data_IF_368711476314
#
_entry.id   IF_368711476314
#
_cell.length_a   1.000
_cell.length_b   1.000
_cell.length_c   1.000
_cell.angle_alpha   90.00
_cell.angle_beta   90.00
_cell.angle_gamma   90.00
#
_symmetry.space_group_name_H-M   'P 1'
#
loop_
_entity.id
_entity.type
_entity.pdbx_description
1 polymer ?
#
# COMPACT_ATOMS: atom_id res chain seq x y z
N UNK A 1 -18.96 -45.50 -0.13
CA UNK A 1 -19.42 -44.24 0.94
C UNK A 1 -18.17 -43.80 1.54
N UNK A 2 -17.23 -42.81 0.89
CA UNK A 2 -15.74 -42.43 1.90
C UNK A 2 -16.27 -40.66 2.29
N UNK A 3 -16.53 -40.62 3.74
CA UNK A 3 -16.91 -39.18 4.28
C UNK A 3 -15.81 -38.48 4.79
N UNK A 4 -15.38 -37.67 3.37
CA UNK A 4 -14.55 -37.28 3.80
C UNK A 4 -15.04 -35.84 4.87
N UNK A 5 -13.78 -35.69 5.49
CA UNK A 5 -14.45 -34.76 6.79
C UNK A 5 -14.04 -33.08 6.51
N UNK A 6 -14.47 -32.28 7.17
CA UNK A 6 -14.82 -31.10 7.17
C UNK A 6 -13.33 -30.37 7.58
N UNK A 7 -11.80 -30.73 7.62
CA UNK A 7 -10.98 -30.84 7.78
C UNK A 7 -9.86 -29.72 7.36
N UNK A 8 -10.50 -29.68 6.16
CA UNK A 8 -9.72 -29.01 4.47
C UNK A 8 -10.17 -27.51 4.55
N UNK A 9 -11.50 -27.03 5.11
CA UNK A 9 -11.85 -26.02 4.78
C UNK A 9 -11.53 -24.37 5.52
N UNK A 10 -10.90 -25.12 6.96
CA UNK A 10 -10.15 -23.77 7.96
C UNK A 10 -8.82 -23.44 7.52
N UNK A 11 -7.63 -24.31 6.53
CA UNK A 11 -6.50 -23.91 6.20
C UNK A 11 -6.47 -23.12 5.34
N UNK A 12 -7.53 -23.10 4.41
CA UNK A 12 -7.74 -22.35 2.87
C UNK A 12 -7.90 -20.52 3.75
N UNK A 13 -9.11 -20.62 4.35
CA UNK A 13 -9.04 -19.43 5.07
C UNK A 13 -8.37 -18.62 5.61
N UNK A 14 -7.25 -18.97 6.13
CA UNK A 14 -6.56 -18.60 7.19
C UNK A 14 -5.23 -18.04 6.34
N UNK A 15 -4.82 -18.84 5.28
CA UNK A 15 -4.00 -18.53 4.52
C UNK A 15 -4.33 -16.85 3.72
N UNK A 16 -5.47 -17.01 2.95
CA UNK A 16 -5.86 -16.19 2.23
C UNK A 16 -6.29 -14.61 3.13
N UNK A 17 -6.45 -14.36 4.28
CA UNK A 17 -6.70 -13.44 4.86
C UNK A 17 -5.01 -13.32 5.41
N UNK A 18 -3.90 -13.73 5.66
CA UNK A 18 -2.87 -13.28 5.72
C UNK A 18 -2.07 -12.89 4.79
N UNK A 19 -2.35 -13.16 3.84
CA UNK A 19 -2.32 -12.11 2.22
C UNK A 19 -3.18 -11.13 2.12
N UNK A 20 -4.09 -10.64 2.82
CA UNK A 20 -4.56 -9.59 2.60
C UNK A 20 -4.41 -8.28 3.85
N UNK A 21 -3.95 -8.72 4.74
CA UNK A 21 -3.65 -8.45 5.73
C UNK A 21 -2.06 -7.24 5.08
N UNK A 22 -1.23 -8.14 4.49
CA UNK A 22 -0.02 -7.91 4.40
C UNK A 22 0.32 -6.92 3.01
N UNK A 23 -0.78 -7.07 2.03
CA UNK A 23 -0.73 -6.06 1.05
C UNK A 23 -1.76 -4.75 2.15
N UNK A 24 -2.02 -4.84 2.38
CA UNK A 24 -2.72 -3.50 3.52
C UNK A 24 -0.73 -2.40 4.02
N UNK A 25 -0.46 -2.89 4.30
CA UNK A 25 0.93 -2.82 5.39
C UNK A 25 1.73 -2.32 4.31
N UNK A 26 2.01 -2.42 2.79
CA UNK A 26 2.91 -2.32 1.98
C UNK A 26 2.12 -1.32 0.73
N UNK A 27 0.70 -0.73 0.93
CA UNK A 27 0.58 1.03 0.42
C UNK A 27 0.79 1.93 1.01
N UNK A 28 1.84 2.48 1.32
CA UNK A 28 2.41 3.65 1.70
C UNK A 28 1.29 4.10 0.45
N UNK A 29 0.14 4.70 0.09
CA UNK A 29 -0.73 5.73 -0.81
C UNK A 29 0.13 5.80 -2.18
N UNK A 30 -0.46 5.25 -2.98
CA UNK A 30 0.10 6.17 -4.47
C UNK A 30 -0.28 6.84 -4.85
N UNK A 31 0.84 8.20 -4.53
CA UNK A 31 0.73 9.11 -4.28
C UNK A 31 0.32 9.77 -5.98
N UNK A 32 -0.63 10.54 -6.25
CA UNK A 32 -0.68 11.36 -7.49
C UNK A 32 0.76 12.15 -7.59
N UNK A 33 1.67 11.51 -8.46
CA UNK A 33 2.94 12.45 -9.00
C UNK A 33 3.04 13.15 -10.06
N UNK A 34 2.85 14.28 -10.06
CA UNK A 34 2.96 14.98 -11.22
C UNK A 34 4.34 15.17 -11.95
N UNK A 35 5.06 15.24 -12.77
CA UNK A 35 6.70 15.70 -12.58
C UNK A 35 7.58 16.04 -12.45
N UNK A 36 6.95 17.10 -11.24
CA UNK A 36 7.97 18.32 -10.37
C UNK A 36 7.56 18.28 -9.15
N UNK A 37 6.09 17.22 -8.79
CA UNK A 37 5.79 17.38 -7.19
C UNK A 37 4.95 16.17 -7.51
N UNK A 38 4.62 15.47 -5.59
CA UNK A 38 3.99 14.39 -5.42
C UNK A 38 3.10 14.82 -4.42
N UNK A 39 1.28 14.47 -4.52
CA UNK A 39 0.90 14.27 -3.69
C UNK A 39 0.32 12.94 -2.96
N UNK A 40 0.81 12.96 -1.75
CA UNK A 40 0.48 11.32 -1.09
C UNK A 40 -0.62 11.84 0.14
N UNK A 41 -1.23 10.58 0.56
CA UNK A 41 -1.99 10.64 1.77
C UNK A 41 -0.97 10.28 2.46
N UNK A 42 -1.68 10.78 3.80
CA UNK A 42 -0.29 10.29 5.28
C UNK A 42 -1.75 9.27 5.69
N UNK A 43 -0.80 9.01 6.68
CA UNK A 43 -1.55 7.57 7.75
C UNK A 43 -2.70 8.52 8.34
N UNK A 44 -3.29 9.58 8.43
CA UNK A 44 -4.76 10.31 9.04
C UNK A 44 -5.33 10.82 7.87
N UNK A 45 -5.25 10.07 6.47
CA UNK A 45 -5.63 10.56 5.67
C UNK A 45 -5.49 12.22 5.19
N UNK A 46 -4.54 12.64 5.45
CA UNK A 46 -4.04 14.20 5.42
C UNK A 46 -3.64 13.91 3.81
N UNK A 47 -3.91 14.61 3.08
CA UNK A 47 -3.48 15.03 1.70
C UNK A 47 -2.32 16.01 1.62
N UNK A 48 -1.25 15.89 1.49
CA UNK A 48 0.23 16.17 1.32
C UNK A 48 1.19 16.30 0.14
N UNK A 49 1.52 17.61 -0.07
CA UNK A 49 2.15 17.98 -0.80
C UNK A 49 3.44 17.32 -0.77
N UNK A 50 4.99 16.76 -1.31
CA UNK A 50 5.83 16.62 -1.75
C UNK A 50 6.43 16.93 -2.64
N UNK A 51 7.37 18.03 -2.96
CA UNK A 51 8.06 18.78 -3.62
C UNK A 51 9.74 18.18 -4.07
N UNK A 52 9.71 17.96 -5.47
CA UNK A 52 11.29 17.48 -5.94
C UNK A 52 11.91 18.89 -6.43
N UNK A 53 12.82 18.79 -6.22
CA UNK A 53 13.84 19.93 -7.09
C UNK A 53 14.51 19.16 -8.31
N UNK A 54 13.79 20.07 -9.30
CA UNK A 54 13.97 19.86 -11.14
C UNK A 54 15.47 20.82 -11.78
N UNK A 55 15.65 21.66 -10.78
CA UNK A 55 16.88 22.24 -10.94
C UNK A 55 16.29 23.84 -11.82
N UNK A 56 14.84 23.68 -11.71
CA UNK A 56 13.87 24.96 -12.71
C UNK A 56 14.23 26.23 -11.74
N UNK A 57 14.77 27.74 -12.36
CA UNK A 57 14.84 28.38 -11.83
C UNK A 57 13.75 28.92 -10.72
N UNK A 58 13.51 29.04 -9.53
CA UNK A 58 12.32 29.82 -8.87
C UNK A 58 11.77 30.92 -9.81
N UNK A 59 10.62 31.18 -10.20
CA UNK A 59 9.35 31.58 -11.05
C UNK A 59 9.67 32.78 -10.42
N UNK A 60 9.70 34.21 -10.51
CA UNK A 60 9.37 35.16 -10.38
C UNK A 60 8.07 35.44 -10.30
N UNK A 61 7.24 35.45 -9.42
CA UNK A 61 5.75 35.61 -9.81
C UNK A 61 5.31 36.76 -10.28
N UNK A 62 5.26 36.51 -11.81
CA UNK A 62 4.86 37.91 -12.38
C UNK A 62 2.81 38.44 -12.22
N UNK A 63 2.35 37.07 -11.78
CA UNK A 63 0.77 37.60 -11.34
C UNK A 63 0.76 38.47 -10.13
N UNK A 64 0.41 39.15 -10.08
CA UNK A 64 -0.06 40.04 -8.71
C UNK A 64 -1.09 39.64 -8.13
N UNK A 65 -1.94 39.00 -9.05
CA UNK A 65 -2.88 37.82 -7.81
C UNK A 65 -2.26 36.62 -6.98
N UNK A 66 -1.50 35.65 -8.32
CA UNK A 66 -0.59 34.90 -7.43
C UNK A 66 0.31 35.20 -6.27
N UNK A 67 0.90 35.68 -6.76
CA UNK A 67 2.43 36.71 -5.09
C UNK A 67 0.84 37.18 -3.90
N UNK A 68 0.16 37.84 -3.98
CA UNK A 68 -0.77 38.33 -3.40
C UNK A 68 -1.12 37.16 -2.17
N UNK A 69 -1.91 35.83 -3.19
CA UNK A 69 -1.92 34.72 -2.78
C UNK A 69 -1.20 34.13 -2.06
N UNK A 70 0.10 34.43 -2.54
CA UNK A 70 1.67 33.44 -1.69
C UNK A 70 1.84 33.75 -0.42
N UNK A 71 1.76 35.48 -1.05
CA UNK A 71 2.44 35.90 0.91
C UNK A 71 0.94 35.73 1.49
N UNK A 72 -0.56 35.33 1.29
CA UNK A 72 -1.46 35.32 1.88
C UNK A 72 -1.39 33.90 2.36
N UNK A 73 -0.86 32.94 2.08
CA UNK A 73 -0.83 31.42 1.90
C UNK A 73 0.21 31.55 3.70
N UNK A 74 1.44 31.97 3.06
CA UNK A 74 2.74 31.95 3.87
C UNK A 74 2.43 32.63 5.02
N UNK A 75 1.65 33.29 5.25
CA UNK A 75 1.48 34.63 6.47
C UNK A 75 0.24 34.06 7.11
N UNK A 76 -0.62 33.16 6.74
CA UNK A 76 -1.91 32.41 7.59
C UNK A 76 -1.59 31.78 8.71
N UNK A 77 -1.85 31.72 9.55
CA UNK A 77 -1.65 30.75 10.84
C UNK A 77 -2.51 29.85 10.71
N UNK A 78 -3.08 29.64 9.77
CA UNK A 78 -4.09 28.30 9.60
C UNK A 78 -3.78 27.41 8.46
N UNK A 79 -2.43 28.13 7.92
CA UNK A 79 -1.61 27.29 6.87
C UNK A 79 -1.76 26.08 6.86
N UNK A 80 -2.00 25.64 5.57
CA UNK A 80 -2.20 23.98 4.97
C UNK A 80 -1.93 23.69 3.74
N UNK A 81 -1.29 22.29 4.04
CA UNK A 81 -0.24 21.99 3.08
C UNK A 81 -0.70 21.80 1.50
N UNK A 82 -2.67 22.01 1.85
CA UNK A 82 -3.14 22.59 0.29
C UNK A 82 -4.66 23.40 0.96
N UNK A 83 -4.64 25.02 0.35
CA UNK A 83 -5.53 25.32 0.31
C UNK A 83 -6.06 26.02 -0.82
N UNK A 84 -7.40 26.12 -1.32
CA UNK A 84 -7.97 27.21 -2.42
C UNK A 84 -8.95 28.07 -1.93
N UNK A 85 -8.28 29.45 -2.73
CA UNK A 85 -8.40 30.74 -2.62
C UNK A 85 -9.34 31.33 -3.76
N UNK A 86 -10.05 32.31 -3.28
CA UNK A 86 -10.66 33.13 -4.44
C UNK A 86 -9.43 34.41 -4.57
N UNK A 87 -9.86 35.32 -5.79
CA UNK A 87 -8.61 36.20 -6.47
C UNK A 87 -8.82 37.10 -5.34
N UNK A 88 -9.39 37.11 -4.04
CA UNK A 88 -9.05 38.39 -3.21
C UNK A 88 -8.34 37.63 -1.88
N UNK A 89 -7.56 36.52 -1.78
CA UNK A 89 -6.88 35.67 -0.80
C UNK A 89 -8.02 34.87 0.21
N UNK A 90 -9.35 35.28 -0.03
CA UNK A 90 -9.49 34.29 1.07
C UNK A 90 -9.81 33.08 0.95
N UNK A 91 -9.86 32.50 1.83
CA UNK A 91 -9.24 30.92 1.93
C UNK A 91 -11.19 30.78 1.75
N UNK A 92 -11.23 29.50 0.23
CA UNK A 92 -12.25 28.61 0.21
C UNK A 92 -12.37 27.35 1.36
N UNK A 93 -11.05 26.68 1.59
CA UNK A 93 -11.25 25.51 1.85
C UNK A 93 -9.59 25.06 2.42
N UNK A 94 -9.49 23.88 2.36
CA UNK A 94 -8.53 22.73 2.49
C UNK A 94 -8.83 21.76 1.52
N UNK A 95 -7.75 20.82 1.34
CA UNK A 95 -7.61 19.93 0.26
C UNK A 95 -8.63 19.29 -0.36
N UNK A 96 -9.27 18.95 0.73
CA UNK A 96 -10.97 18.35 0.54
C UNK A 96 -12.27 19.58 0.00
N UNK A 97 -11.63 20.40 -0.10
CA UNK A 97 -12.94 21.53 -0.49
C UNK A 97 -13.94 21.14 -1.90
N UNK A 98 -15.21 21.06 -1.46
CA UNK A 98 -15.60 20.75 -2.66
C UNK A 98 -15.71 21.88 -3.83
N UNK A 99 -15.80 21.50 -4.78
CA UNK A 99 -15.91 22.82 -5.81
C UNK A 99 -17.28 22.81 -6.12
N UNK A 100 -18.05 24.00 -5.79
CA UNK A 100 -19.62 24.06 -6.48
C UNK A 100 -19.62 23.98 -7.61
N UNK A 101 -20.71 23.78 -8.70
CA UNK A 101 -20.68 23.35 -9.31
C UNK A 101 -22.68 24.40 -9.59
N UNK A 102 -22.50 25.53 -10.56
CA UNK A 102 -21.50 25.66 -12.01
C UNK A 102 -20.45 26.42 -11.01
N UNK A 103 -19.49 26.37 -11.34
CA UNK A 103 -18.23 27.39 -10.74
C UNK A 103 -18.32 28.58 -11.42
N UNK A 104 -18.80 29.91 -10.68
CA UNK A 104 -19.07 31.11 -11.18
C UNK A 104 -17.94 32.36 -10.68
N UNK A 105 -16.69 31.84 -10.75
CA UNK A 105 -15.34 32.95 -10.57
C UNK A 105 -14.19 31.92 -10.19
N UNK A 106 -12.64 32.47 -11.01
CA UNK A 106 -11.89 31.49 -10.99
C UNK A 106 -11.66 31.43 -9.21
N UNK A 107 -10.74 30.17 -9.43
CA UNK A 107 -10.41 29.52 -8.22
C UNK A 107 -8.66 29.08 -8.35
N UNK A 108 -8.11 29.72 -7.02
CA UNK A 108 -6.61 29.67 -7.33
C UNK A 108 -6.11 28.71 -5.76
N UNK A 109 -5.24 27.55 -6.53
CA UNK A 109 -4.78 26.71 -5.18
C UNK A 109 -3.18 27.18 -5.18
N UNK A 110 -3.17 27.26 -3.32
CA UNK A 110 -1.56 27.14 -3.13
C UNK A 110 -1.10 25.77 -2.26
N UNK A 111 -0.40 25.02 -2.68
CA UNK A 111 0.13 24.37 -1.78
C UNK A 111 1.49 23.95 -1.65
N UNK A 112 1.56 23.54 -0.51
CA UNK A 112 3.17 23.73 -0.08
C UNK A 112 3.42 22.54 0.96
N UNK A 113 4.82 22.55 0.29
CA UNK A 113 5.15 20.83 0.89
C UNK A 113 6.85 20.60 1.39
N UNK A 114 7.74 19.85 2.00
CA UNK A 114 8.93 19.93 2.09
C UNK A 114 9.37 19.21 1.18
N UNK A 115 10.49 19.77 0.40
CA UNK A 115 11.11 19.25 -0.69
C UNK A 115 11.84 18.04 -0.32
N UNK A 116 11.93 17.37 -1.14
CA UNK A 116 11.97 15.72 -1.17
C UNK A 116 13.77 15.57 -0.81
N UNK A 117 14.78 15.82 -1.60
CA UNK A 117 16.00 16.38 -1.05
C UNK A 117 16.67 16.77 0.11
N UNK A 118 15.65 18.33 0.32
CA UNK A 118 15.99 18.88 1.37
C UNK A 118 14.53 19.07 2.62
N UNK A 119 14.46 18.26 3.35
CA UNK A 119 13.59 18.53 3.83
C UNK A 119 13.13 19.99 4.98
N UNK A 120 14.09 20.87 5.19
CA UNK A 120 14.36 21.71 6.24
C UNK A 120 13.94 22.78 5.25
N UNK A 121 14.07 23.09 4.06
CA UNK A 121 13.42 23.89 2.99
C UNK A 121 11.64 23.62 2.40
N UNK A 122 10.92 24.26 2.36
CA UNK A 122 9.12 24.15 1.83
C UNK A 122 9.45 24.89 0.78
N UNK A 123 8.92 23.76 -0.17
CA UNK A 123 8.39 24.36 -1.33
C UNK A 123 6.76 25.30 -1.33
N UNK A 124 6.45 25.91 -1.77
CA UNK A 124 5.33 26.80 -1.98
C UNK A 124 4.76 27.34 -3.69
N UNK A 125 3.72 26.69 -3.86
CA UNK A 125 3.29 26.82 -5.44
C UNK A 125 2.30 27.48 -5.18
N UNK A 126 1.92 28.46 -5.59
CA UNK A 126 0.33 29.02 -6.51
C UNK A 126 0.33 28.87 -7.76
N UNK A 127 -0.80 28.77 -8.34
CA UNK A 127 -1.61 28.17 -9.23
C UNK A 127 -3.34 28.64 -9.78
N UNK A 128 -3.83 28.67 -10.60
CA UNK A 128 -4.71 28.57 -11.08
C UNK A 128 -5.12 27.39 -10.75
N UNK A 129 -6.66 27.09 -10.08
CA UNK A 129 -6.99 25.61 -9.98
C UNK A 129 -7.60 25.12 -11.24
N UNK A 130 -8.11 25.66 -12.42
CA UNK A 130 -8.61 25.50 -14.02
C UNK A 130 -8.05 24.73 -14.13
N UNK A 131 -6.38 24.87 -13.82
CA UNK A 131 -5.35 24.32 -14.53
C UNK A 131 -5.04 22.86 -14.11
N UNK A 132 -5.62 22.60 -13.17
CA UNK A 132 -5.15 21.62 -12.39
C UNK A 132 -5.07 20.47 -12.78
N UNK A 133 -5.45 20.01 -13.71
CA UNK A 133 -5.86 18.69 -14.91
C UNK A 133 -4.83 18.90 -15.73
N UNK A 134 -3.61 20.01 -16.39
CA UNK A 134 -3.08 20.07 -17.14
C UNK A 134 -1.62 20.04 -16.52
N UNK A 135 -1.58 18.74 -15.99
CA UNK A 135 -0.56 18.41 -15.14
C UNK A 135 0.95 17.76 -16.12
N UNK A 136 0.45 17.96 -17.47
CA UNK A 136 1.44 17.18 -18.56
C UNK A 136 1.99 18.65 -19.67
N UNK A 137 1.05 19.59 -19.44
CA UNK A 137 1.48 20.82 -20.23
C UNK A 137 3.07 21.53 -19.25
N UNK A 138 3.94 21.48 -20.28
CA UNK A 138 4.71 22.66 -19.49
C UNK A 138 4.59 24.21 -19.40
N UNK A 139 3.10 24.60 -20.21
CA UNK A 139 2.93 25.73 -20.19
C UNK A 139 2.00 26.47 -19.05
N UNK A 140 0.97 25.49 -19.05
CA UNK A 140 0.68 25.47 -17.55
C UNK A 140 1.27 25.55 -16.26
N UNK A 141 2.49 25.29 -16.60
CA UNK A 141 3.35 25.52 -15.37
C UNK A 141 4.16 26.99 -15.84
N UNK A 142 4.38 27.62 -16.73
CA UNK A 142 4.62 29.29 -16.78
C UNK A 142 3.53 30.27 -16.13
N UNK A 143 2.24 29.65 -15.47
CA UNK A 143 1.70 30.80 -14.71
C UNK A 143 2.02 30.37 -13.18
N UNK A 144 2.68 29.72 -13.01
CA UNK A 144 2.70 29.20 -11.59
C UNK A 144 3.92 30.24 -10.73
N UNK A 145 3.43 30.06 -9.18
CA UNK A 145 4.03 31.20 -8.62
C UNK A 145 4.98 30.56 -7.73
N UNK A 146 6.32 30.10 -7.57
CA UNK A 146 6.93 29.17 -6.44
C UNK A 146 7.94 29.81 -5.59
N UNK A 147 8.00 29.97 -4.11
CA UNK A 147 8.79 30.47 -3.21
C UNK A 147 9.39 29.18 -3.23
N UNK A 148 10.60 29.51 -2.56
CA UNK A 148 11.18 28.24 -1.47
C UNK A 148 11.24 28.85 -0.33
N UNK A 149 11.81 28.43 1.16
CA UNK A 149 11.81 29.16 2.04
C UNK A 149 12.23 27.78 3.30
N UNK A 150 12.89 28.42 4.36
CA UNK A 150 13.17 27.31 5.54
C UNK A 150 11.13 27.16 6.36
N UNK A 151 11.31 25.61 6.24
CA UNK A 151 10.40 24.71 6.79
C UNK A 151 9.68 25.30 8.07
N UNK A 152 8.59 25.86 8.08
CA UNK A 152 8.05 25.86 9.24
C UNK A 152 6.78 25.38 9.61
N UNK A 153 6.42 24.52 10.43
CA UNK A 153 5.44 23.83 11.14
C UNK A 153 3.95 24.43 10.51
N UNK A 154 3.02 23.60 9.54
CA UNK A 154 1.64 23.69 9.37
C UNK A 154 0.43 22.96 10.12
N UNK A 155 -0.45 23.71 10.02
CA UNK A 155 -1.32 22.60 11.07
C UNK A 155 -2.03 21.26 10.33
N UNK A 156 -1.63 20.55 9.56
CA UNK A 156 -2.42 19.51 8.77
C UNK A 156 -1.57 18.41 9.23
N UNK A 157 -0.15 18.20 9.75
CA UNK A 157 0.31 17.07 9.84
C UNK A 157 1.21 16.73 8.47
N UNK A 158 1.56 17.47 7.88
CA UNK A 158 1.86 17.31 6.52
C UNK A 158 3.92 17.28 6.69
N UNK A 159 3.74 17.41 7.63
CA UNK A 159 5.24 17.61 7.90
C UNK A 159 5.82 16.43 8.00
N UNK A 160 7.04 15.76 7.54
CA UNK A 160 7.96 14.92 8.16
C UNK A 160 8.90 15.39 8.96
N UNK A 161 8.46 14.95 10.59
CA UNK A 161 9.38 15.40 11.32
C UNK A 161 10.56 14.48 10.98
N UNK A 162 11.55 15.11 10.99
CA UNK A 162 12.72 14.49 10.72
C UNK A 162 13.10 13.17 11.76
N UNK A 163 13.03 12.29 11.54
CA UNK A 163 13.34 11.15 12.34
C UNK A 163 14.14 11.96 13.35
N UNK A 164 14.03 12.02 14.73
CA UNK A 164 14.67 12.61 15.56
C UNK A 164 16.38 12.12 15.49
N UNK A 165 16.64 13.18 14.89
CA UNK A 165 18.57 12.68 14.54
C UNK A 165 19.01 11.60 15.15
N UNK A 166 19.06 10.58 14.83
CA UNK A 166 19.25 8.92 15.97
C UNK A 166 19.65 9.59 16.93
N UNK A 167 19.78 9.70 18.08
CA UNK A 167 20.36 10.61 18.87
C UNK A 167 20.87 9.47 20.33
N UNK A 168 21.35 8.90 20.18
CA UNK A 168 22.07 8.04 21.21
C UNK A 168 20.82 7.88 22.38
N UNK A 169 19.34 7.15 21.71
CA UNK A 169 18.67 7.01 23.01
C UNK A 169 18.23 5.38 23.10
N UNK A 170 19.27 5.25 23.99
CA UNK A 170 19.09 3.56 24.40
C UNK A 170 17.60 2.38 24.95
N UNK A 171 16.43 2.97 24.66
CA UNK A 171 15.14 2.13 24.88
C UNK A 171 15.00 1.40 24.03
N UNK A 172 16.08 -0.09 24.22
CA UNK A 172 15.59 -1.32 23.66
C UNK A 172 13.67 -1.23 23.41
N UNK A 173 13.45 -1.02 23.75
CA UNK A 173 11.48 -1.05 24.08
C UNK A 173 10.83 -0.14 22.71
N UNK A 174 11.42 0.92 22.41
CA UNK A 174 10.77 1.60 21.26
C UNK A 174 11.42 1.43 19.76
N UNK A 175 12.13 0.42 19.84
CA UNK A 175 12.61 0.71 18.55
C UNK A 175 11.15 -0.21 17.62
N UNK A 176 10.37 0.16 16.67
CA UNK A 176 9.45 -0.76 16.07
C UNK A 176 10.04 -1.89 15.99
N UNK A 177 9.86 -2.81 16.16
CA UNK A 177 10.27 -4.45 16.21
C UNK A 177 10.91 -4.40 14.68
N UNK A 178 11.55 -4.59 14.16
CA UNK A 178 11.85 -4.38 12.40
C UNK A 178 11.19 -4.87 12.30
N UNK A 179 10.23 -4.83 11.01
CA UNK A 179 8.59 -5.60 10.27
C UNK A 179 9.74 -6.77 9.94
N UNK A 180 10.79 -6.50 8.99
CA UNK A 180 11.33 -7.59 8.69
C UNK A 180 12.05 -8.99 9.74
N UNK A 181 12.37 -8.46 10.97
CA UNK A 181 12.60 -9.35 11.72
C UNK A 181 10.82 -10.51 11.74
N UNK A 182 9.91 -10.00 12.40
CA UNK A 182 8.83 -10.53 12.72
C UNK A 182 8.42 -11.49 11.14
N UNK A 183 8.94 -10.47 10.03
CA UNK A 183 8.78 -11.46 8.62
C UNK A 183 9.41 -12.44 8.09
N UNK A 184 10.41 -12.33 8.57
CA UNK A 184 11.66 -13.33 8.98
C UNK A 184 11.33 -14.43 9.46
N UNK A 185 11.27 -14.24 11.05
CA UNK A 185 10.70 -15.34 12.12
C UNK A 185 9.30 -15.99 11.67
N UNK A 186 8.20 -15.54 10.79
CA UNK A 186 7.05 -15.81 10.37
C UNK A 186 7.15 -16.24 9.13
N UNK A 187 8.07 -16.16 8.38
CA UNK A 187 8.64 -17.03 7.07
C UNK A 187 9.25 -18.01 7.23
N UNK A 188 10.29 -18.34 8.47
CA UNK A 188 10.77 -19.69 9.23
C UNK A 188 9.97 -20.32 9.31
N UNK A 189 8.70 -19.74 10.57
CA UNK A 189 7.63 -20.97 10.74
C UNK A 189 7.09 -21.48 9.57
N UNK A 190 6.66 -20.55 8.71
CA UNK A 190 5.86 -20.89 7.32
C UNK A 190 6.24 -21.86 7.17
N UNK A 191 7.20 -21.63 6.73
CA UNK A 191 7.91 -22.83 5.81
C UNK A 191 8.68 -24.04 6.38
N UNK A 192 8.94 -24.15 7.68
CA UNK A 192 8.83 -25.02 8.64
C UNK A 192 7.73 -25.74 8.28
N UNK A 193 6.51 -25.32 9.05
CA UNK A 193 5.05 -26.16 8.79
C UNK A 193 4.82 -26.29 7.48
N UNK A 194 4.49 -25.73 6.79
CA UNK A 194 4.62 -26.48 5.14
C UNK A 194 5.58 -27.40 4.96
N UNK A 195 6.70 -27.59 5.20
CA UNK A 195 7.74 -28.73 4.78
C UNK A 195 7.47 -30.05 5.54
N UNK A 196 6.80 -29.43 7.25
CA UNK A 196 6.42 -30.56 7.78
C UNK A 196 5.12 -31.40 7.57
N UNK A 197 4.32 -30.91 7.12
CA UNK A 197 3.04 -31.13 6.47
C UNK A 197 3.35 -32.13 5.47
N UNK A 198 3.88 -31.62 4.31
CA UNK A 198 4.55 -32.22 3.12
C UNK A 198 5.16 -33.52 3.31
N UNK A 199 5.95 -33.53 3.72
CA UNK A 199 6.68 -34.45 4.71
C UNK A 199 5.67 -35.84 5.29
N UNK A 200 4.82 -35.41 5.91
CA UNK A 200 3.48 -36.34 6.57
C UNK A 200 3.02 -36.88 5.25
N UNK A 201 2.06 -36.00 4.47
CA UNK A 201 1.17 -36.66 3.71
C UNK A 201 2.07 -37.06 2.63
N UNK A 202 3.58 -36.98 2.30
CA UNK A 202 4.21 -37.44 1.33
C UNK A 202 4.36 -39.20 2.02
N UNK A 203 5.12 -39.37 3.11
CA UNK A 203 5.20 -40.43 3.83
C UNK A 203 3.01 -41.38 3.64
N UNK A 204 2.33 -40.88 4.21
CA UNK A 204 1.02 -41.30 3.84
C UNK A 204 1.00 -42.06 2.31
N UNK A 205 0.57 -40.91 1.48
CA UNK A 205 0.70 -40.88 0.10
C UNK A 205 1.28 -42.54 -0.37
N UNK A 206 2.86 -42.89 -0.26
CA UNK A 206 3.53 -43.67 -0.37
C UNK A 206 3.38 -44.93 0.05
N UNK A 207 2.53 -44.83 1.80
CA UNK A 207 1.70 -46.56 2.25
C UNK A 207 0.59 -46.49 1.92
N UNK A 208 -0.05 -45.62 0.82
CA UNK A 208 -1.00 -46.16 0.54
C UNK A 208 -0.86 -46.80 -0.72
N UNK A 209 -0.41 -46.29 -2.17
CA UNK A 209 0.24 -46.72 -3.29
C UNK A 209 0.95 -47.93 -3.40
N UNK A 210 1.41 -48.21 -1.96
CA UNK A 210 2.21 -49.41 -1.87
C UNK A 210 1.29 -50.58 -1.40
N UNK A 211 0.38 -50.25 -0.40
CA UNK A 211 -1.13 -50.85 -0.19
C UNK A 211 -1.80 -51.54 -1.10
N UNK A 212 -1.68 -50.33 -2.00
CA UNK A 212 -2.60 -50.76 -3.48
C UNK A 212 -2.29 -51.42 -4.16
N UNK A 213 -0.89 -51.61 -4.72
CA UNK A 213 0.05 -52.52 -5.08
C UNK A 213 -0.47 -54.05 -4.84
N UNK A 214 -0.01 -54.08 -3.29
CA UNK A 214 -0.60 -55.23 -3.07
C UNK A 214 -1.61 -56.14 -3.29
N UNK A 215 -2.93 -55.21 -2.73
CA UNK A 215 -3.91 -55.39 -2.90
C UNK A 215 -4.19 -56.20 -4.40
N UNK A 216 -3.89 -55.53 -5.63
CA UNK A 216 -3.80 -55.74 -6.86
C UNK A 216 -2.82 -57.12 -7.20
N UNK A 217 -2.12 -57.29 -6.66
CA UNK A 217 -1.30 -58.61 -6.77
C UNK A 217 -2.13 -59.94 -6.09
N UNK A 218 -2.69 -59.49 -4.79
CA UNK A 218 -3.34 -60.81 -4.38
C UNK A 218 -4.93 -60.90 -5.08
N UNK A 219 -5.20 -60.06 -5.85
CA UNK A 219 -6.54 -59.91 -6.47
C UNK A 219 -6.10 -61.17 -8.10
N UNK A 220 -4.99 -60.44 -8.79
CA UNK A 220 -4.56 -61.44 -9.98
C UNK A 220 -4.08 -62.77 -9.40
N UNK A 221 -3.47 -62.87 -8.29
CA UNK A 221 -3.10 -64.94 -7.92
C UNK A 221 -4.68 -65.49 -7.94
N UNK A 222 -5.65 -64.59 -7.11
CA UNK A 222 -6.86 -65.25 -7.26
C UNK A 222 -7.72 -65.43 -8.30
N UNK A 223 -7.36 -64.98 -9.67
CA UNK A 223 -8.05 -65.31 -10.65
C UNK A 223 -7.45 -66.32 -11.38
N UNK A 224 -6.19 -66.24 -11.23
CA UNK A 224 -5.16 -67.76 -11.73
C UNK A 224 -5.38 -69.06 -10.59
N UNK A 225 -5.76 -68.94 -9.86
CA UNK A 225 -6.01 -70.08 -8.42
C UNK A 225 -7.16 -71.08 -9.48
N UNK A 226 -6.71 -72.44 -9.86
CA UNK A 226 -7.52 -73.03 -11.05
C UNK A 226 -8.59 -73.69 -9.71
N UNK A 227 -10.15 -73.28 -10.29
CA UNK A 227 -10.95 -73.27 -10.10
C UNK A 227 -11.03 -75.15 -9.50
N UNK A 228 -10.91 -75.12 -7.95
CA UNK A 228 -11.24 -76.58 -7.68
C UNK A 228 -12.60 -76.83 -7.73
N UNK A 229 -12.85 -78.45 -8.68
CA UNK A 229 -14.41 -78.82 -8.94
C UNK A 229 -14.94 -78.73 -7.28
N UNK A 230 -15.77 -78.29 -7.40
CA UNK A 230 -16.88 -78.42 -6.38
C UNK A 230 -17.52 -79.57 -6.29
N UNK A 231 -17.52 -80.58 -5.22
CA UNK A 231 -17.98 -81.48 -4.63
C UNK A 231 -19.59 -81.79 -4.91
N UNK A 232 -19.66 -82.67 -6.14
CA UNK A 232 -21.11 -82.72 -6.51
C UNK A 232 -21.92 -83.70 -5.37
N UNK A 233 -23.08 -83.23 -5.21
CA UNK A 233 -23.69 -83.45 -3.87
C UNK A 233 -24.07 -85.19 -3.82
N UNK A 234 -24.12 -85.70 -3.08
CA UNK A 234 -23.87 -87.44 -3.48
C UNK A 234 -26.06 -87.54 -3.41
N UNK A 235 -26.16 -88.01 -4.13
CA UNK A 235 -27.73 -88.26 -4.30
C UNK A 235 -27.58 -89.69 -4.09
N UNK A 236 -28.55 -90.30 -2.88
CA UNK A 236 -29.10 -91.13 -2.29
C UNK A 236 -29.83 -91.82 -3.57
N UNK A 237 -29.68 -93.53 -3.78
CA UNK A 237 -30.75 -94.12 -4.98
C UNK A 237 -32.73 -94.45 -3.66
#
# INVERSE_FOLDING_TARGET
MLLLGPRFSLSVIFVASLTHIAHAALRGDIGACWSRNCIFRNDASTICMQADDNGIPLSKCADPILSALLKTHLTNDISRSIAYYDKKGRMLGAAKWRVPSPLTFPVYVCMRGQRRDDPSIDRTICRSALRDNDMRDADAHANECVVEGPSKPYADWCHRTKPAAAGKRKSFFERPIPTGLLWVLGGIVTFGTICGVSAKWGGAARRWLAARRRHRDVVAVRRWAPRMPVPQPHVPP
#
